data_IF_059192936991
#
_entry.id   IF_059192936991
#
_cell.length_a   1.000
_cell.length_b   1.000
_cell.length_c   1.000
_cell.angle_alpha   90.00
_cell.angle_beta   90.00
_cell.angle_gamma   90.00
#
_symmetry.space_group_name_H-M   'P 1'
#
loop_
_entity.id
_entity.type
_entity.pdbx_description
1 polymer ?
#
# COMPACT_ATOMS: atom_id res chain seq x y z
N UNK A 1 -16.81 18.41 -15.38
CA UNK A 1 -14.87 19.53 -15.17
C UNK A 1 -14.25 18.95 -13.39
N UNK A 2 -13.59 18.31 -13.79
CA UNK A 2 -13.14 17.76 -12.58
C UNK A 2 -11.10 18.70 -12.40
N UNK A 3 -11.27 19.46 -11.82
CA UNK A 3 -10.69 20.79 -11.18
C UNK A 3 -9.04 19.47 -11.11
N UNK A 4 -7.84 19.52 -11.67
CA UNK A 4 -6.97 19.48 -11.50
C UNK A 4 -5.77 20.13 -10.75
N UNK A 5 -4.73 19.95 -9.98
CA UNK A 5 -3.52 20.61 -9.96
C UNK A 5 -2.70 19.76 -10.30
N UNK A 6 -2.13 20.85 -11.36
CA UNK A 6 -0.78 20.16 -12.03
C UNK A 6 0.55 21.13 -11.45
N UNK A 7 1.78 20.74 -10.77
CA UNK A 7 2.33 21.69 -10.12
C UNK A 7 3.95 21.02 -10.65
N UNK A 8 4.21 20.02 -11.46
CA UNK A 8 5.30 19.37 -12.07
C UNK A 8 5.24 19.42 -13.77
N UNK A 9 5.82 19.83 -14.23
CA UNK A 9 5.78 20.10 -16.15
C UNK A 9 5.82 18.76 -16.24
N UNK A 10 6.01 18.22 -17.20
CA UNK A 10 5.57 16.94 -17.95
C UNK A 10 6.88 16.10 -17.98
N UNK A 11 8.19 16.99 -18.68
CA UNK A 11 9.36 16.36 -18.71
C UNK A 11 10.30 16.07 -17.17
N UNK A 12 9.76 17.11 -16.67
CA UNK A 12 10.06 16.51 -15.07
C UNK A 12 9.49 15.56 -14.28
N UNK A 13 8.18 15.08 -14.65
CA UNK A 13 7.63 14.07 -14.58
C UNK A 13 8.62 12.47 -14.98
N UNK A 14 8.34 12.92 -16.41
CA UNK A 14 9.13 11.90 -16.91
C UNK A 14 11.01 11.73 -16.23
N UNK A 15 11.30 12.23 -16.12
CA UNK A 15 12.66 12.82 -15.21
C UNK A 15 12.70 11.77 -14.21
N UNK A 16 11.92 12.45 -13.20
CA UNK A 16 11.71 11.61 -11.95
C UNK A 16 11.15 10.24 -11.75
N UNK A 17 10.50 9.37 -12.90
CA UNK A 17 10.44 7.80 -13.08
C UNK A 17 11.72 7.57 -13.59
N UNK A 18 12.47 7.86 -15.11
CA UNK A 18 13.51 7.64 -15.33
C UNK A 18 14.61 7.72 -14.50
N UNK A 19 15.21 8.41 -13.11
CA UNK A 19 15.91 8.48 -12.00
C UNK A 19 15.22 7.59 -11.58
N UNK A 20 14.06 7.20 -11.10
CA UNK A 20 14.02 5.98 -9.91
C UNK A 20 13.99 4.80 -10.63
N UNK A 21 13.70 4.63 -11.91
CA UNK A 21 13.87 3.31 -12.78
C UNK A 21 15.82 2.90 -12.48
N UNK A 22 16.44 4.17 -12.84
CA UNK A 22 18.40 4.11 -12.85
C UNK A 22 18.27 3.78 -11.61
N UNK A 23 17.89 3.87 -10.29
CA UNK A 23 18.52 3.38 -9.23
C UNK A 23 17.85 2.27 -8.98
N UNK A 24 16.83 2.01 -9.22
CA UNK A 24 16.76 0.43 -9.46
C UNK A 24 17.46 -0.78 -9.87
N UNK A 25 17.89 0.37 -11.06
CA UNK A 25 18.69 -0.40 -11.93
C UNK A 25 20.17 -0.50 -11.28
N UNK A 26 20.70 0.53 -10.56
CA UNK A 26 22.08 0.91 -10.35
C UNK A 26 22.96 0.50 -8.97
N UNK A 27 21.79 0.72 -7.91
CA UNK A 27 21.68 0.82 -6.55
C UNK A 27 20.85 -0.47 -5.87
N UNK A 28 19.42 -0.64 -6.37
CA UNK A 28 18.80 -2.07 -5.77
C UNK A 28 17.82 -1.77 -4.78
N UNK A 29 17.41 -3.09 -4.11
CA UNK A 29 16.65 -2.99 -3.49
C UNK A 29 17.23 -4.38 -1.80
N UNK A 30 17.50 -3.94 -0.74
CA UNK A 30 17.76 -4.80 0.12
C UNK A 30 16.08 -6.04 0.35
N UNK A 31 16.62 -6.68 -0.08
CA UNK A 31 15.52 -8.04 0.24
C UNK A 31 16.02 -8.97 1.47
N UNK A 32 15.40 -8.35 2.48
CA UNK A 32 15.82 -9.31 3.82
C UNK A 32 15.06 -10.94 3.85
N UNK A 33 14.21 -10.71 2.64
CA UNK A 33 13.25 -12.27 2.82
C UNK A 33 14.10 -13.24 2.70
N UNK A 34 14.35 -14.28 3.03
CA UNK A 34 15.31 -15.43 2.08
C UNK A 34 14.97 -16.42 1.05
N UNK A 35 13.54 -16.26 1.13
CA UNK A 35 12.46 -17.08 0.08
C UNK A 35 12.15 -15.83 -0.66
N UNK A 36 11.84 -14.55 -0.86
CA UNK A 36 12.11 -13.52 -1.97
C UNK A 36 13.06 -13.33 -2.43
N UNK A 37 14.18 -13.17 -1.63
CA UNK A 37 15.54 -13.33 -2.41
C UNK A 37 15.91 -14.27 -3.50
N UNK A 38 15.79 -15.11 -2.50
CA UNK A 38 15.94 -16.95 -3.57
C UNK A 38 15.02 -16.74 -5.06
N UNK A 39 13.66 -16.18 -4.64
CA UNK A 39 12.82 -16.51 -6.11
C UNK A 39 13.42 -14.92 -7.15
N UNK A 40 13.50 -14.21 -6.63
CA UNK A 40 13.89 -12.68 -8.00
C UNK A 40 15.53 -13.64 -8.50
N UNK A 41 16.41 -14.24 -7.52
CA UNK A 41 17.42 -14.95 -8.22
C UNK A 41 17.32 -15.66 -9.19
N UNK A 42 15.89 -16.76 -8.90
CA UNK A 42 15.85 -17.25 -9.70
C UNK A 42 15.45 -16.99 -11.12
N UNK A 43 14.17 -15.85 -10.65
CA UNK A 43 14.10 -15.77 -11.84
C UNK A 43 14.86 -14.44 -12.73
N UNK A 44 16.41 -14.81 -12.60
CA UNK A 44 17.26 -14.12 -13.77
C UNK A 44 17.37 -12.27 -12.78
N UNK A 45 16.93 -11.99 -11.68
CA UNK A 45 17.49 -10.95 -11.10
C UNK A 45 19.36 -10.56 -10.75
N UNK A 46 19.94 -10.07 -11.30
CA UNK A 46 21.40 -10.10 -10.50
C UNK A 46 21.62 -9.23 -8.84
N UNK A 47 22.44 -9.65 -8.24
CA UNK A 47 22.93 -9.20 -6.72
C UNK A 47 23.78 -7.87 -7.44
N UNK A 48 23.83 -6.84 -6.28
CA UNK A 48 24.85 -5.94 -6.54
C UNK A 48 26.26 -6.52 -6.29
N UNK A 49 27.60 -5.39 -6.66
CA UNK A 49 28.70 -6.69 -6.76
C UNK A 49 29.10 -7.03 -4.60
N UNK A 50 28.21 -6.90 -3.91
CA UNK A 50 28.34 -6.47 -2.53
C UNK A 50 27.73 -7.41 -2.31
N UNK A 51 26.75 -8.58 -2.64
CA UNK A 51 25.44 -9.14 -2.78
C UNK A 51 24.31 -8.93 -1.86
N UNK A 52 24.52 -7.87 -1.42
CA UNK A 52 23.55 -7.02 -0.46
C UNK A 52 22.16 -6.55 -0.89
N UNK A 53 22.43 -6.33 -2.17
CA UNK A 53 21.27 -6.01 -3.00
C UNK A 53 20.83 -6.59 -4.37
N UNK A 54 19.40 -6.67 -4.44
CA UNK A 54 18.87 -7.38 -5.75
C UNK A 54 18.60 -6.04 -7.16
N UNK A 55 19.56 -5.97 -7.63
CA UNK A 55 19.34 -4.87 -8.90
C UNK A 55 17.58 -5.56 -9.34
N UNK A 56 17.18 -4.51 -10.09
CA UNK A 56 16.21 -4.56 -11.16
C UNK A 56 16.40 -3.78 -12.47
N UNK A 57 17.08 -4.53 -13.41
CA UNK A 57 17.11 -3.57 -14.62
C UNK A 57 16.10 -3.19 -15.19
N UNK A 58 16.16 -2.10 -15.86
CA UNK A 58 15.46 -1.34 -16.57
C UNK A 58 14.23 -1.77 -17.22
N UNK A 59 14.76 -3.11 -18.13
CA UNK A 59 13.72 -3.75 -18.96
C UNK A 59 12.69 -4.66 -18.21
N UNK A 60 13.07 -4.97 -16.79
CA UNK A 60 12.14 -5.84 -15.53
C UNK A 60 11.49 -4.96 -15.02
N UNK A 61 11.84 -3.75 -14.88
CA UNK A 61 11.28 -2.56 -14.05
C UNK A 61 9.93 -2.17 -14.80
N UNK A 62 10.25 -2.05 -16.33
CA UNK A 62 9.64 -1.17 -17.51
C UNK A 62 8.64 -2.28 -17.68
N UNK A 63 8.85 -3.80 -18.01
CA UNK A 63 8.17 -4.85 -18.52
C UNK A 63 6.89 -4.84 -17.02
N UNK A 64 7.64 -5.08 -15.75
CA UNK A 64 6.90 -5.10 -14.62
C UNK A 64 5.74 -4.17 -13.92
N UNK A 65 5.77 -3.06 -14.46
CA UNK A 65 5.11 -1.78 -14.96
C UNK A 65 3.96 -1.49 -15.75
N UNK A 66 4.17 -2.20 -17.32
CA UNK A 66 3.65 -2.43 -18.14
C UNK A 66 2.52 -3.64 -18.06
N UNK A 67 2.97 -4.85 -17.42
CA UNK A 67 2.00 -5.82 -17.07
C UNK A 67 1.18 -5.12 -15.82
N UNK A 68 1.32 -4.57 -15.19
CA UNK A 68 0.66 -3.47 -13.94
C UNK A 68 -1.02 -3.59 -14.57
N UNK A 69 -2.02 -3.33 -14.10
CA UNK A 69 -3.93 -3.79 -14.31
C UNK A 69 -3.41 -2.53 -14.45
N UNK A 70 -4.39 -1.41 -14.98
CA UNK A 70 -4.66 -0.25 -14.92
C UNK A 70 -5.67 -0.12 -13.86
N UNK A 71 -6.94 -1.27 -13.89
CA UNK A 71 -8.08 -1.44 -12.98
C UNK A 71 -7.87 -2.46 -12.44
N UNK A 72 -8.45 -2.60 -10.96
CA UNK A 72 -9.01 -3.45 -10.02
C UNK A 72 -9.83 -3.22 -9.66
N UNK A 73 -11.06 -4.36 -9.39
CA UNK A 73 -12.23 -4.18 -8.91
C UNK A 73 -12.10 -4.77 -7.13
N UNK A 74 -12.30 -4.17 -6.21
CA UNK A 74 -12.70 -5.03 -4.90
C UNK A 74 -14.09 -5.41 -4.87
N UNK A 75 -14.30 -6.33 -4.42
CA UNK A 75 -15.76 -6.98 -4.06
C UNK A 75 -15.60 -7.21 -2.67
N UNK A 76 -16.99 -7.44 -2.52
CA UNK A 76 -17.54 -7.37 -1.12
C UNK A 76 -17.47 -9.13 -0.79
N UNK A 77 -18.24 -9.29 0.48
CA UNK A 77 -18.23 -10.60 1.37
C UNK A 77 -19.13 -11.53 0.73
N UNK A 78 -19.92 -11.00 -0.29
CA UNK A 78 -21.23 -11.79 -0.98
C UNK A 78 -20.98 -11.76 -2.10
N UNK A 79 -19.24 -11.52 -3.00
CA UNK A 79 -18.63 -11.72 -4.05
C UNK A 79 -19.33 -10.73 -4.58
N UNK A 80 -20.09 -9.52 -4.78
CA UNK A 80 -20.11 -8.36 -5.31
C UNK A 80 -19.37 -7.29 -5.43
N UNK A 81 -19.30 -6.61 -6.79
CA UNK A 81 -18.20 -5.41 -7.36
C UNK A 81 -18.82 -4.17 -6.52
N UNK A 82 -17.80 -4.13 -5.64
CA UNK A 82 -17.79 -3.00 -4.16
C UNK A 82 -17.06 -1.76 -5.14
N UNK A 83 -15.87 -1.87 -4.80
CA UNK A 83 -15.25 -0.60 -5.29
C UNK A 83 -14.06 -0.82 -6.51
N UNK A 84 -14.08 0.30 -7.38
CA UNK A 84 -12.92 -0.38 -8.54
C UNK A 84 -12.17 0.93 -8.12
N UNK A 85 -10.31 0.21 -8.27
CA UNK A 85 -9.23 1.08 -8.45
C UNK A 85 -9.19 1.40 -9.79
N UNK A 86 -9.29 2.34 -10.45
CA UNK A 86 -9.00 2.95 -11.76
C UNK A 86 -8.97 4.47 -12.29
N UNK A 87 -8.36 4.80 -12.68
CA UNK A 87 -8.65 6.33 -13.09
C UNK A 87 -8.29 7.12 -12.28
N UNK A 88 -8.92 8.21 -12.54
CA UNK A 88 -9.35 8.95 -10.96
C UNK A 88 -10.01 8.85 -10.20
N UNK A 89 -10.54 7.75 -9.91
CA UNK A 89 -11.50 7.32 -8.90
C UNK A 89 -10.95 7.44 -7.21
N UNK A 90 -11.78 8.36 -6.68
CA UNK A 90 -11.55 8.12 -5.41
C UNK A 90 -12.10 8.07 -4.12
N UNK A 91 -12.01 6.62 -3.39
CA UNK A 91 -12.40 6.42 -2.23
C UNK A 91 -11.84 6.77 -0.98
N UNK A 92 -12.50 7.33 -0.29
CA UNK A 92 -11.96 7.47 1.48
C UNK A 92 -11.91 6.14 1.95
N UNK A 93 -11.21 6.19 2.80
CA UNK A 93 -10.90 5.06 3.19
C UNK A 93 -9.93 5.20 4.69
N UNK A 94 -10.71 5.27 5.84
CA UNK A 94 -9.81 5.55 7.17
C UNK A 94 -8.77 5.32 7.36
N UNK A 95 -8.12 5.84 8.21
CA UNK A 95 -6.22 5.61 7.95
C UNK A 95 -6.16 4.25 8.61
N UNK A 96 -4.96 3.25 8.68
CA UNK A 96 -4.41 2.43 8.78
C UNK A 96 -3.49 2.29 9.90
N UNK A 97 -3.08 0.94 10.28
CA UNK A 97 -1.89 1.26 11.54
C UNK A 97 -1.53 1.90 12.59
N UNK A 98 -2.78 2.21 13.14
CA UNK A 98 -2.84 3.10 14.42
C UNK A 98 -2.16 2.08 15.59
N UNK A 99 -1.87 2.62 16.49
CA UNK A 99 -1.61 1.81 17.90
C UNK A 99 -2.10 1.99 19.27
N UNK A 100 -2.64 3.55 19.24
CA UNK A 100 -3.28 4.18 19.58
C UNK A 100 -4.69 4.77 19.29
N UNK A 101 -6.10 4.95 19.95
CA UNK A 101 -7.17 5.63 19.94
C UNK A 101 -6.94 6.84 20.59
N UNK A 102 -7.78 7.58 21.02
CA UNK A 102 -8.40 8.72 21.64
C UNK A 102 -9.44 8.06 22.02
N UNK A 103 -9.77 7.50 22.93
CA UNK A 103 -10.56 7.17 23.99
C UNK A 103 -11.57 8.32 24.40
N UNK A 104 -13.24 8.61 23.67
CA UNK A 104 -14.16 9.37 23.62
C UNK A 104 -14.70 10.21 24.69
N UNK A 105 -14.52 8.78 26.07
CA UNK A 105 -15.01 9.54 27.27
C UNK A 105 -14.21 10.03 27.72
N UNK A 106 -12.89 10.15 27.58
CA UNK A 106 -12.01 11.03 28.49
C UNK A 106 -11.16 11.60 28.04
N UNK A 107 -11.00 11.73 26.48
CA UNK A 107 -10.57 12.32 25.85
C UNK A 107 -8.92 12.43 25.30
N UNK A 108 -8.28 11.06 26.11
CA UNK A 108 -7.06 10.72 26.88
C UNK A 108 -6.54 9.93 25.37
N UNK A 109 -5.17 9.38 25.30
CA UNK A 109 -4.82 8.49 24.25
C UNK A 109 -4.59 7.69 25.25
N UNK A 110 -4.36 6.25 24.74
CA UNK A 110 -4.65 4.76 24.72
C UNK A 110 -4.24 3.71 23.93
N UNK A 111 -3.67 2.63 24.44
CA UNK A 111 -3.61 1.66 23.10
C UNK A 111 -4.96 1.62 22.62
N UNK A 112 -4.84 1.04 21.74
CA UNK A 112 -5.93 0.57 20.68
C UNK A 112 -6.46 -0.78 21.45
N UNK A 113 -7.70 -1.74 21.57
CA UNK A 113 -8.61 -3.09 21.70
C UNK A 113 -9.14 -3.20 20.80
N UNK A 114 -9.77 -4.45 21.00
CA UNK A 114 -10.40 -4.76 19.92
C UNK A 114 -11.79 -4.58 19.86
N UNK A 115 -12.16 -3.84 21.03
CA UNK A 115 -13.30 -3.05 20.89
C UNK A 115 -13.77 -1.75 20.39
N UNK A 116 -12.54 -1.24 20.28
CA UNK A 116 -12.28 -0.10 19.59
C UNK A 116 -12.25 -0.21 17.93
N UNK A 117 -11.97 -1.57 17.58
CA UNK A 117 -12.45 -2.34 16.20
C UNK A 117 -13.05 -2.45 15.81
N UNK A 118 -13.87 -3.37 16.76
CA UNK A 118 -15.29 -3.45 16.29
C UNK A 118 -16.12 -1.56 16.40
N UNK A 119 -16.08 -1.31 17.07
CA UNK A 119 -17.09 0.21 17.09
C UNK A 119 -16.10 1.52 15.99
N UNK A 120 -14.88 0.93 15.26
CA UNK A 120 -14.92 1.40 14.20
C UNK A 120 -15.11 0.91 12.98
N UNK A 121 -15.12 -0.69 12.67
CA UNK A 121 -16.20 -1.17 11.92
C UNK A 121 -17.53 -0.74 11.71
N UNK A 122 -18.28 -0.74 12.37
CA UNK A 122 -19.69 -0.43 12.85
C UNK A 122 -20.20 1.25 12.40
N UNK A 123 -19.08 2.38 12.99
CA UNK A 123 -18.96 3.51 12.39
C UNK A 123 -19.14 3.68 10.88
N UNK A 124 -17.86 3.15 10.48
CA UNK A 124 -17.45 3.20 9.32
C UNK A 124 -18.50 2.81 8.28
N UNK A 125 -19.21 0.92 8.61
CA UNK A 125 -20.16 0.78 7.65
C UNK A 125 -21.50 1.62 7.98
N UNK A 126 -21.36 2.69 8.41
CA UNK A 126 -22.60 3.64 8.36
C UNK A 126 -22.22 4.60 7.76
N UNK A 127 -20.85 5.07 7.35
CA UNK A 127 -20.66 6.18 6.50
C UNK A 127 -20.54 6.28 5.14
N UNK A 128 -21.75 6.92 4.64
CA UNK A 128 -22.01 6.88 3.04
C UNK A 128 -20.80 7.37 2.24
N UNK A 129 -19.82 8.03 2.35
CA UNK A 129 -19.10 8.76 1.61
C UNK A 129 -17.54 7.95 1.90
N UNK A 130 -17.81 6.21 3.40
CA UNK A 130 -16.30 5.74 3.15
C UNK A 130 -16.86 4.67 2.25
N UNK A 131 -15.28 4.64 1.16
CA UNK A 131 -16.23 3.07 0.75
C UNK A 131 -15.60 2.05 1.18
N UNK A 132 -14.56 1.53 1.79
CA UNK A 132 -13.97 0.71 2.68
C UNK A 132 -13.36 1.15 3.95
N UNK A 133 -12.69 -0.50 4.32
CA UNK A 133 -11.95 -0.39 5.49
C UNK A 133 -10.62 -0.31 5.15
N UNK A 134 -9.42 0.43 5.75
CA UNK A 134 -8.11 -0.39 5.99
C UNK A 134 -8.09 -1.38 7.03
N UNK A 135 -6.70 -1.84 7.38
CA UNK A 135 -6.22 -2.34 8.17
C UNK A 135 -6.69 -1.74 10.26
N UNK A 136 -7.16 -0.30 9.65
CA UNK A 136 -7.19 0.58 11.10
C UNK A 136 -6.30 0.89 12.46
N UNK A 137 -5.91 -0.32 12.99
CA UNK A 137 -5.05 -0.18 14.17
C UNK A 137 -4.81 -1.94 14.85
N UNK A 138 -3.62 -1.64 15.10
CA UNK A 138 -3.03 -3.03 15.68
C UNK A 138 -3.70 -2.39 17.56
N UNK A 139 -4.48 -3.71 17.68
CA UNK A 139 -4.39 -4.36 19.22
C UNK A 139 -3.80 -4.82 20.14
N UNK A 140 -4.00 -4.43 21.61
CA UNK A 140 -2.78 -4.91 22.77
C UNK A 140 -3.40 -5.80 23.21
N UNK A 141 -4.60 -6.06 23.16
CA UNK A 141 -5.37 -7.58 23.91
C UNK A 141 -5.67 -8.75 23.22
N UNK A 142 -4.96 -9.09 21.79
CA UNK A 142 -4.93 -9.84 21.29
C UNK A 142 -3.31 -10.67 20.95
N UNK A 143 -2.95 -11.95 21.43
CA UNK A 143 -1.64 -12.64 21.25
C UNK A 143 -1.19 -11.99 20.03
N UNK A 144 0.12 -11.48 19.75
CA UNK A 144 0.46 -11.11 18.45
C UNK A 144 0.63 -12.29 17.36
N UNK A 145 1.06 -13.53 17.71
CA UNK A 145 0.51 -14.76 16.99
C UNK A 145 -1.08 -14.92 16.28
N UNK A 146 -1.73 -14.10 16.82
CA UNK A 146 -3.07 -14.86 16.07
C UNK A 146 -3.77 -12.99 15.67
N UNK A 147 -3.33 -12.19 16.41
CA UNK A 147 -3.23 -10.66 16.12
C UNK A 147 -3.46 -10.23 14.58
#
# INVERSE_FOLDING_TARGET
>A
MRPTIEILPAELITRIVDEAVRVLAQVGIEVRGPQLRARLLHAGLQEDAGGQRVLFPEAVTRHALAAAPSSITLYDREGKPHATLADDRVHFVPGSSGLNVVDRATGFMRPARTCDFVDYVRLTDGLEHIAYLATAFSTDDVPVQIA
#
